data_IF_088562484685
#
_entry.id   IF_088562484685
#
_cell.length_a   1.000
_cell.length_b   1.000
_cell.length_c   1.000
_cell.angle_alpha   90.00
_cell.angle_beta   90.00
_cell.angle_gamma   90.00
#
_symmetry.space_group_name_H-M   'P 1'
#
loop_
_entity.id
_entity.type
_entity.pdbx_description
1 polymer ?
#
# COMPACT_ATOMS: atom_id res chain seq x y z
N UNK A 1 -15.90 11.92 1.03
CA UNK A 1 -15.22 10.83 1.42
C UNK A 1 -13.58 11.35 0.55
N UNK A 2 -12.46 10.55 1.27
CA UNK A 2 -11.28 11.00 1.10
C UNK A 2 -10.51 9.65 0.97
N UNK A 3 -9.79 9.33 0.08
CA UNK A 3 -8.78 7.94 0.19
C UNK A 3 -7.24 8.56 0.93
N UNK A 4 -6.70 7.66 1.57
CA UNK A 4 -5.65 7.32 2.49
C UNK A 4 -4.75 6.28 2.50
N UNK A 5 -3.44 6.32 3.40
CA UNK A 5 -3.06 5.39 3.69
C UNK A 5 -3.28 4.89 4.82
N UNK A 6 -2.60 3.31 5.05
CA UNK A 6 -2.31 2.62 6.15
C UNK A 6 -0.74 3.49 6.68
N UNK A 7 -0.36 3.48 8.21
CA UNK A 7 0.68 4.15 9.01
C UNK A 7 0.72 5.88 8.27
N UNK A 8 -0.15 6.17 7.64
CA UNK A 8 -0.17 7.94 7.88
C UNK A 8 0.07 8.39 8.95
N UNK A 9 -0.40 8.13 10.14
CA UNK A 9 -0.10 8.86 11.36
C UNK A 9 1.19 8.77 11.90
N UNK A 10 1.64 7.47 11.84
CA UNK A 10 3.10 6.92 12.31
C UNK A 10 4.90 6.45 12.02
N UNK A 11 4.54 7.68 10.80
CA UNK A 11 5.73 7.39 10.13
C UNK A 11 5.92 9.41 9.77
N UNK A 12 6.92 9.76 10.66
CA UNK A 12 7.17 11.11 10.42
C UNK A 12 8.34 11.57 9.70
N UNK A 13 9.23 10.86 9.35
CA UNK A 13 10.02 10.52 8.50
C UNK A 13 9.62 10.78 7.02
N UNK A 14 8.48 10.21 7.09
CA UNK A 14 7.83 10.22 5.44
C UNK A 14 7.46 11.10 4.83
N UNK A 15 7.80 12.16 4.45
CA UNK A 15 7.27 13.52 3.49
C UNK A 15 5.55 12.90 2.91
N UNK A 16 5.46 11.65 2.51
CA UNK A 16 4.32 11.52 1.90
C UNK A 16 3.44 10.97 2.69
N UNK A 17 3.44 10.03 4.18
CA UNK A 17 2.56 9.88 5.30
C UNK A 17 2.52 11.09 5.82
N UNK A 18 3.06 11.68 5.93
CA UNK A 18 2.94 13.25 6.96
C UNK A 18 2.13 14.21 6.14
N UNK A 19 2.13 14.11 4.64
CA UNK A 19 1.11 14.83 3.77
C UNK A 19 -0.37 14.20 3.53
N UNK A 20 -0.12 13.06 3.96
CA UNK A 20 -1.35 12.32 4.07
C UNK A 20 -2.18 12.14 5.48
N UNK A 21 -1.44 12.00 6.33
CA UNK A 21 -1.91 12.65 7.96
C UNK A 21 -2.36 14.18 8.07
N UNK A 22 -1.53 15.21 7.27
CA UNK A 22 -2.40 16.42 7.39
C UNK A 22 -3.53 16.67 6.39
N UNK A 23 -3.39 15.80 5.36
CA UNK A 23 -4.88 15.61 4.84
C UNK A 23 -6.33 15.35 5.34
N UNK A 24 -5.91 14.15 6.53
CA UNK A 24 -7.16 13.21 7.05
C UNK A 24 -7.49 14.34 8.15
N UNK A 25 -5.90 15.25 8.45
CA UNK A 25 -6.56 16.25 10.07
C UNK A 25 -7.68 17.52 9.56
N UNK A 26 -7.59 17.99 8.29
CA UNK A 26 -8.43 19.11 7.68
C UNK A 26 -9.48 18.29 6.94
N UNK A 27 -9.56 17.36 6.92
CA UNK A 27 -11.24 16.57 6.40
C UNK A 27 -11.75 16.63 8.28
N UNK A 28 -10.71 15.82 9.14
CA UNK A 28 -11.62 15.27 10.29
C UNK A 28 -12.49 17.05 10.92
N UNK A 29 -11.44 18.05 10.49
CA UNK A 29 -11.80 19.35 11.18
C UNK A 29 -12.43 19.72 10.27
N UNK A 30 -13.17 19.77 9.81
CA UNK A 30 -13.60 20.29 8.51
C UNK A 30 -14.94 20.93 9.10
N UNK A 31 -15.63 20.66 9.87
CA UNK A 31 -16.55 20.47 10.66
C UNK A 31 -18.28 19.62 9.40
N UNK A 32 -17.89 19.03 8.83
CA UNK A 32 -18.50 18.30 7.65
C UNK A 32 -18.48 16.85 7.53
N UNK A 33 -19.58 16.49 7.58
CA UNK A 33 -19.62 14.88 7.70
C UNK A 33 -18.51 13.73 6.35
N UNK A 34 -17.98 13.18 6.96
CA UNK A 34 -16.62 12.47 6.21
C UNK A 34 -16.73 10.97 6.85
N UNK A 35 -15.64 10.69 5.03
CA UNK A 35 -15.27 9.11 5.42
C UNK A 35 -14.32 9.10 4.65
N UNK A 36 -13.39 8.47 5.57
CA UNK A 36 -11.72 8.27 4.98
C UNK A 36 -11.30 6.71 4.99
N UNK A 37 -11.07 6.64 3.74
CA UNK A 37 -10.88 4.90 3.66
C UNK A 37 -9.26 4.57 3.38
N UNK A 38 -8.35 3.79 4.06
CA UNK A 38 -7.05 3.79 4.32
C UNK A 38 -7.04 2.71 3.43
N UNK A 39 -6.12 2.44 2.72
CA UNK A 39 -5.74 1.35 2.24
C UNK A 39 -3.98 1.09 2.28
N UNK A 40 -3.64 -0.22 2.30
CA UNK A 40 -2.61 -0.64 2.09
C UNK A 40 -1.86 -0.69 0.82
N UNK A 41 -0.25 -0.69 0.53
CA UNK A 41 0.15 -0.11 -0.62
C UNK A 41 -0.51 -1.35 -1.38
N UNK A 42 -0.53 -0.60 -3.12
CA UNK A 42 -1.49 -1.83 -4.10
C UNK A 42 -0.45 -2.65 -5.06
N UNK A 43 -1.05 -3.33 -5.69
CA UNK A 43 -0.21 -4.37 -7.00
C UNK A 43 0.38 -3.32 -7.92
N UNK A 44 0.16 -2.52 -8.22
CA UNK A 44 0.54 -2.22 -9.28
C UNK A 44 1.57 -0.78 -8.81
N UNK A 45 2.42 -0.88 -7.20
CA UNK A 45 2.96 -0.01 -7.42
C UNK A 45 4.47 -1.05 -7.04
N UNK A 46 4.14 -2.34 -7.31
CA UNK A 46 5.79 -3.06 -7.22
C UNK A 46 6.70 -2.52 -8.11
N UNK A 47 6.72 -2.30 -9.40
CA UNK A 47 8.06 -1.63 -10.09
C UNK A 47 8.02 0.00 -9.68
N UNK A 48 7.11 0.77 -9.45
CA UNK A 48 7.42 1.70 -8.52
C UNK A 48 8.69 1.83 -7.61
N UNK A 49 8.07 0.54 -6.48
CA UNK A 49 9.13 0.66 -5.92
C UNK A 49 10.44 0.13 -5.90
N UNK A 50 10.41 -1.32 -6.43
CA UNK A 50 12.16 -1.67 -7.34
C UNK A 50 12.64 -0.23 -7.66
N UNK A 51 12.30 0.53 -8.59
CA UNK A 51 12.67 1.79 -9.05
C UNK A 51 13.00 2.87 -8.55
N UNK A 52 12.31 3.22 -7.10
CA UNK A 52 12.97 3.77 -6.19
C UNK A 52 13.67 3.92 -5.03
N UNK A 53 13.84 2.35 -5.20
CA UNK A 53 14.99 1.87 -4.40
C UNK A 53 15.89 1.28 -4.77
N UNK A 54 16.00 1.86 -5.94
CA UNK A 54 17.35 0.83 -7.30
C UNK A 54 18.74 1.91 -6.74
N UNK A 55 19.77 1.38 -7.10
CA UNK A 55 20.83 1.80 -6.73
C UNK A 55 21.94 0.72 -7.52
N UNK A 56 22.39 1.24 -9.05
CA UNK A 56 22.47 0.46 -9.99
C UNK A 56 21.47 -0.60 -10.51
N UNK A 57 21.47 -1.92 -10.41
CA UNK A 57 20.81 -3.31 -10.66
C UNK A 57 20.20 -3.55 -9.56
N UNK A 58 20.51 -3.33 -8.13
CA UNK A 58 20.33 -3.29 -6.92
C UNK A 58 19.07 -2.85 -6.29
N UNK A 59 17.71 -3.48 -6.02
CA UNK A 59 17.33 -2.88 -5.38
C UNK A 59 16.98 -3.39 -3.78
N UNK A 60 17.35 -1.88 -3.38
CA UNK A 60 17.25 -2.66 -1.82
C UNK A 60 16.19 -2.15 -0.65
N UNK A 61 15.22 -3.31 -0.37
CA UNK A 61 13.95 -3.00 0.26
C UNK A 61 13.84 -3.98 1.99
N UNK A 62 13.28 -3.33 2.74
CA UNK A 62 13.19 -3.89 4.05
C UNK A 62 12.07 -5.42 3.85
N UNK A 63 12.38 -6.13 4.78
CA UNK A 63 11.76 -7.74 5.31
C UNK A 63 10.20 -7.26 5.58
N UNK A 64 10.24 -5.59 6.04
CA UNK A 64 9.00 -5.50 6.62
C UNK A 64 7.42 -5.88 6.15
N UNK A 65 6.64 -7.06 6.90
CA UNK A 65 5.37 -7.28 6.77
C UNK A 65 4.53 -6.47 6.41
N UNK A 66 3.47 -6.67 5.15
CA UNK A 66 2.19 -5.67 4.99
C UNK A 66 1.60 -6.40 3.90
N UNK A 67 0.12 -6.26 3.87
CA UNK A 67 -0.84 -6.80 3.11
C UNK A 67 -0.77 -5.98 1.76
N UNK A 68 -0.42 -6.10 1.28
CA UNK A 68 -0.27 -5.43 -0.76
C UNK A 68 -2.18 -5.49 -1.12
N UNK A 69 -3.23 -4.69 -1.87
CA UNK A 69 -4.24 -5.15 -2.15
C UNK A 69 -4.10 -4.62 -3.80
N UNK A 70 -5.15 -4.75 -4.67
CA UNK A 70 -5.24 -4.38 -5.74
C UNK A 70 -5.68 -3.03 -6.08
N UNK A 71 -5.57 -2.51 -6.93
CA UNK A 71 -6.62 -1.11 -7.11
C UNK A 71 -7.45 -1.25 -7.13
N UNK A 72 -7.80 -2.59 -8.42
CA UNK A 72 -9.89 -2.61 -8.41
C UNK A 72 -10.27 -2.84 -6.88
N UNK A 73 -10.08 -3.70 -6.07
CA UNK A 73 -10.53 -3.63 -4.94
C UNK A 73 -10.56 -2.05 -3.79
N UNK A 74 -9.35 -1.73 -4.02
CA UNK A 74 -9.11 -0.12 -3.38
C UNK A 74 -10.68 1.02 -4.40
N UNK A 75 -10.74 0.53 -5.74
CA UNK A 75 -11.54 1.12 -6.43
C UNK A 75 -13.18 1.20 -5.73
N UNK A 76 -13.46 -0.45 -5.57
CA UNK A 76 -14.34 -1.27 -5.16
C UNK A 76 -14.86 -0.42 -3.75
N UNK A 77 -13.92 -0.61 -2.55
CA UNK A 77 -13.96 0.34 -1.58
C UNK A 77 -14.01 1.46 -1.45
N UNK A 78 -13.85 2.28 -2.30
CA UNK A 78 -14.04 3.72 -2.66
C UNK A 78 -15.59 4.15 -3.05
N UNK A 79 -15.50 3.09 -4.17
CA UNK A 79 -16.83 3.56 -4.88
C UNK A 79 -17.95 3.85 -3.52
N UNK A 80 -18.05 2.29 -2.85
CA UNK A 80 -18.91 2.19 -1.75
C UNK A 80 -18.89 3.02 -1.00
N UNK A 81 -17.94 4.09 -0.18
CA UNK A 81 -17.57 4.84 0.52
C UNK A 81 -18.51 5.85 0.25
N UNK A 82 -18.48 6.54 -1.00
CA UNK A 82 -18.23 7.47 -2.13
C UNK A 82 -20.44 7.90 -2.12
N UNK A 83 -20.67 6.58 -2.18
CA UNK A 83 -22.03 6.52 -2.35
C UNK A 83 -22.85 6.13 -1.11
N UNK A 84 -22.43 5.86 0.01
CA UNK A 84 -23.12 6.01 1.18
C UNK A 84 -23.45 6.87 2.18
N UNK A 85 -23.73 6.42 3.30
CA UNK A 85 -23.75 7.46 4.13
C UNK A 85 -22.41 7.88 4.96
N UNK A 86 -22.31 8.98 4.85
CA UNK A 86 -20.75 9.51 6.09
C UNK A 86 -20.80 8.78 7.14
N UNK A 87 -19.76 8.14 7.40
CA UNK A 87 -19.21 7.44 8.90
C UNK A 87 -18.76 8.32 9.70
N UNK A 88 -18.25 9.37 9.56
CA UNK A 88 -17.75 10.21 10.38
C UNK A 88 -16.15 9.39 10.77
N UNK A 89 -15.73 8.46 10.57
CA UNK A 89 -14.99 7.67 10.91
C UNK A 89 -13.62 7.25 9.81
N UNK A 90 -12.61 6.31 10.42
CA UNK A 90 -11.59 5.96 9.03
C UNK A 90 -12.00 4.58 8.82
N UNK A 91 -11.88 3.96 8.15
CA UNK A 91 -12.11 2.83 7.21
C UNK A 91 -10.79 2.20 6.86
N UNK A 92 -10.21 0.85 7.15
CA UNK A 92 -8.87 0.68 6.84
C UNK A 92 -9.42 -0.69 6.02
N UNK A 93 -8.54 -0.92 4.59
CA UNK A 93 -8.82 -2.07 3.80
C UNK A 93 -7.58 -2.15 3.34
N UNK A 94 -7.01 -4.19 3.04
CA UNK A 94 -5.87 -4.61 2.70
C UNK A 94 -6.04 -5.66 1.56
N UNK A 95 -5.22 -6.07 1.39
CA UNK A 95 -5.45 -7.31 0.46
C UNK A 95 -5.45 -8.57 1.37
N UNK A 96 -5.86 -9.70 0.91
CA UNK A 96 -6.15 -11.14 1.50
C UNK A 96 -4.79 -12.03 2.23
N UNK A 97 -3.40 -11.11 1.20
CA UNK A 97 -2.00 -11.95 1.85
C UNK A 97 -1.34 -10.95 2.68
N UNK A 98 -0.28 -11.30 3.83
CA UNK A 98 0.95 -10.39 4.39
C UNK A 98 1.75 -10.91 3.97
N UNK A 99 3.42 -10.52 3.67
CA UNK A 99 4.12 -10.73 2.70
C UNK A 99 5.33 -9.53 2.99
N UNK A 100 6.44 -10.49 2.68
CA UNK A 100 7.63 -8.99 3.06
C UNK A 100 7.08 -7.89 1.66
N UNK A 101 8.14 -6.80 1.84
CA UNK A 101 8.22 -5.94 1.26
C UNK A 101 9.04 -6.13 -0.10
N UNK A 102 10.19 -6.89 0.20
CA UNK A 102 11.59 -7.17 -0.24
C UNK A 102 10.64 -8.55 -1.55
N UNK A 103 10.08 -9.59 -0.75
CA UNK A 103 9.55 -10.40 -1.46
C UNK A 103 8.41 -10.15 -2.67
N UNK A 104 7.32 -9.21 -2.05
CA UNK A 104 6.48 -8.12 -2.80
C UNK A 104 7.34 -8.19 -4.26
N UNK A 105 8.15 -7.12 -4.23
CA UNK A 105 8.71 -6.89 -5.23
C UNK A 105 9.67 -7.67 -6.04
N UNK A 106 10.10 -8.93 -5.31
CA UNK A 106 11.12 -9.74 -6.09
C UNK A 106 10.05 -10.48 -7.36
N UNK A 107 8.33 -11.02 -6.42
CA UNK A 107 7.68 -11.43 -7.71
C UNK A 107 7.14 -10.46 -8.58
N UNK A 108 7.09 -9.26 -8.31
CA UNK A 108 6.61 -8.23 -9.34
C UNK A 108 7.81 -7.64 -10.16
N UNK A 109 8.90 -7.89 -10.18
CA UNK A 109 10.14 -8.05 -10.83
C UNK A 109 9.63 -9.43 -11.43
N UNK A 110 10.00 -10.53 -11.35
CA UNK A 110 9.52 -11.50 -11.81
C UNK A 110 8.89 -11.41 -12.88
N UNK A 111 7.82 -11.44 -12.34
CA UNK A 111 6.32 -11.22 -13.66
C UNK A 111 6.28 -10.24 -14.52
N UNK A 112 7.32 -9.43 -14.54
CA UNK A 112 7.11 -8.25 -15.66
C UNK A 112 9.04 -8.68 -16.08
N UNK A 113 9.79 -9.71 -16.09
CA UNK A 113 10.79 -10.35 -16.45
C UNK A 113 11.51 -9.24 -16.61
N UNK A 114 11.60 -8.07 -15.54
CA UNK A 114 13.00 -7.86 -14.81
C UNK A 114 13.78 -8.42 -13.79
N UNK A 115 15.28 -7.81 -14.40
CA UNK A 115 16.40 -8.91 -13.85
C UNK A 115 17.16 -8.07 -12.80
N UNK A 116 16.71 -6.40 -12.39
CA UNK A 116 17.54 -6.90 -10.93
C UNK A 116 16.84 -7.31 -9.84
N UNK A 117 18.49 -7.23 -8.77
CA UNK A 117 18.24 -7.71 -8.28
C UNK A 117 17.56 -7.47 -6.94
N UNK A 118 16.29 -8.29 -6.02
CA UNK A 118 16.45 -7.57 -5.12
C UNK A 118 17.25 -8.16 -3.73
N UNK A 119 17.63 -7.27 -2.70
CA UNK A 119 18.68 -7.67 -1.60
C UNK A 119 17.86 -7.11 -0.22
N UNK A 120 17.46 -8.18 0.44
CA UNK A 120 16.54 -7.27 1.40
C UNK A 120 17.56 -6.88 2.26
N UNK A 121 17.21 -5.77 2.98
CA UNK A 121 17.93 -4.76 4.09
C UNK A 121 17.23 -3.99 4.52
N UNK A 122 17.24 -4.49 6.41
CA UNK A 122 16.00 -4.16 7.47
C UNK A 122 16.43 -2.65 8.03
N UNK A 123 17.73 -1.71 7.26
CA UNK A 123 17.52 -1.00 7.47
C UNK A 123 17.53 0.47 5.68
N UNK A 124 17.13 -0.54 4.98
CA UNK A 124 16.88 0.16 3.75
C UNK A 124 15.10 1.13 4.02
N UNK A 125 15.35 2.46 3.94
CA UNK A 125 14.20 3.37 3.83
C UNK A 125 13.04 3.01 2.83
N UNK A 126 11.69 2.78 3.44
CA UNK A 126 10.72 3.16 2.30
C UNK A 126 9.99 4.45 2.64
N UNK A 127 9.79 5.40 1.75
CA UNK A 127 9.88 6.74 1.51
C UNK A 127 10.79 7.35 2.65
N UNK A 128 11.78 7.15 3.11
CA UNK A 128 12.33 8.14 4.00
C UNK A 128 12.81 7.36 5.38
N UNK A 129 11.55 6.24 5.79
CA UNK A 129 11.62 5.87 7.18
C UNK A 129 11.65 4.62 6.77
N UNK A 130 12.50 4.18 8.17
CA UNK A 130 12.73 3.07 8.34
C UNK A 130 11.61 1.59 9.22
N UNK A 131 10.71 1.14 8.65
CA UNK A 131 9.67 0.54 8.83
C UNK A 131 10.17 -1.13 9.25
N UNK A 132 8.98 -1.84 10.09
CA UNK A 132 9.12 -2.69 10.60
C UNK A 132 7.66 -3.60 10.50
N UNK A 133 7.39 -4.81 10.85
CA UNK A 133 6.10 -5.31 10.67
C UNK A 133 5.15 -4.90 11.35
N UNK A 134 4.65 -3.52 11.84
CA UNK A 134 3.90 -3.53 12.56
C UNK A 134 3.42 -2.04 11.86
N UNK A 135 4.66 -0.97 11.08
CA UNK A 135 4.48 0.14 10.63
C UNK A 135 3.20 -0.03 9.55
N UNK A 136 3.24 -0.77 8.37
CA UNK A 136 2.18 -0.82 7.58
C UNK A 136 1.42 -2.39 7.73
N UNK A 137 1.02 -2.48 9.40
CA UNK A 137 -0.06 -3.90 9.36
C UNK A 137 -1.39 -2.61 9.39
N UNK A 138 -2.37 -3.36 8.90
CA UNK A 138 -3.63 -3.04 8.68
C UNK A 138 -4.02 -3.35 10.34
N UNK A 139 -5.09 -2.27 10.70
CA UNK A 139 -5.71 -2.70 12.10
C UNK A 139 -6.71 -3.86 12.17
N UNK A 140 -6.82 -4.29 13.21
CA UNK A 140 -7.70 -5.95 13.33
C UNK A 140 -8.83 -5.53 12.47
N UNK A 141 -9.72 -4.59 12.47
CA UNK A 141 -10.89 -4.23 11.75
C UNK A 141 -10.87 -3.98 10.40
N UNK A 142 -9.92 -4.27 9.87
CA UNK A 142 -9.87 -3.94 8.58
C UNK A 142 -10.06 -4.55 7.83
N UNK A 143 -11.43 -3.95 6.75
CA UNK A 143 -11.91 -4.79 5.77
C UNK A 143 -10.69 -5.53 4.60
N UNK A 144 -10.93 -7.04 4.84
CA UNK A 144 -9.95 -7.80 3.93
C UNK A 144 -10.69 -8.07 2.76
N UNK A 145 -10.13 -7.55 1.57
CA UNK A 145 -10.46 -7.88 -0.05
C UNK A 145 -9.58 -9.38 -0.07
N UNK A 146 -9.94 -9.68 -1.21
CA UNK A 146 -10.01 -11.13 -1.84
C UNK A 146 -8.93 -11.47 -2.98
N UNK A 147 -8.61 -10.87 -3.38
CA UNK A 147 -7.69 -10.67 -4.66
C UNK A 147 -6.41 -11.47 -4.48
N UNK A 148 -5.98 -11.90 -4.55
CA UNK A 148 -4.86 -12.64 -4.70
C UNK A 148 -3.62 -12.07 -5.26
N UNK A 149 -2.11 -11.76 -4.95
CA UNK A 149 -1.42 -11.05 -5.49
C UNK A 149 -1.26 -12.17 -6.73
N UNK A 150 -0.97 -13.18 -6.49
CA UNK A 150 -0.64 -14.02 -7.89
C UNK A 150 -2.13 -14.54 -9.12
N UNK A 151 -3.31 -14.42 -8.20
CA UNK A 151 -4.29 -14.31 -9.16
C UNK A 151 -4.19 -13.39 -10.02
N UNK A 152 -3.92 -12.06 -9.15
CA UNK A 152 -3.57 -10.62 -10.21
C UNK A 152 -2.47 -10.47 -11.08
N UNK A 153 -1.32 -10.57 -10.74
CA UNK A 153 -0.55 -11.03 -11.50
C UNK A 153 -0.78 -12.12 -12.65
N UNK A 154 -1.43 -13.07 -12.99
CA UNK A 154 -1.60 -13.78 -14.19
C UNK A 154 -2.79 -13.71 -15.01
N UNK A 155 -3.48 -12.69 -14.27
CA UNK A 155 -4.72 -11.82 -14.79
C UNK A 155 -4.41 -10.84 -15.63
N UNK A 156 -3.12 -9.78 -15.21
CA UNK A 156 -2.81 -8.82 -15.67
C UNK A 156 -1.71 -9.32 -16.97
N UNK A 157 -0.86 -10.00 -17.20
CA UNK A 157 -0.03 -11.09 -18.15
C UNK A 157 -1.08 -11.29 -18.80
N UNK A 158 -2.06 -11.46 -18.76
CA UNK A 158 -3.54 -12.11 -19.80
C UNK A 158 -4.10 -11.00 -20.56
N UNK A 159 -3.72 -9.49 -20.09
CA UNK A 159 -4.25 -8.35 -20.43
C UNK A 159 -2.89 -7.73 -21.34
N UNK A 160 -1.95 -8.38 -20.97
CA UNK A 160 -0.56 -7.44 -22.39
C UNK A 160 -0.41 -8.30 -23.34
N UNK A 161 -1.27 -9.26 -23.43
CA UNK A 161 -0.90 -9.86 -25.02
C UNK A 161 -1.93 -9.72 -25.91
#
# INVERSE_FOLDING_TARGET
>A
MALSVVGAQVMPDSGYNTAKAAQENLIKNSGRPYSIVRATPFYEFALGLADSATDGDVVRLPPALFRPIAADDVATAVARAAVARPTNAVLEIAGPEAMGMDDFVRLGLAANGDQRRVVTDAQAPYFGAVIDDHTLAPDETATIFATRYSDWIDADSSRRI
#
